data_IF_381275553999
#
_entry.id   IF_381275553999
#
_cell.length_a   1.000
_cell.length_b   1.000
_cell.length_c   1.000
_cell.angle_alpha   90.00
_cell.angle_beta   90.00
_cell.angle_gamma   90.00
#
_symmetry.space_group_name_H-M   'P 1'
#
loop_
_entity.id
_entity.type
_entity.pdbx_description
1 polymer ?
#
# COMPACT_ATOMS: atom_id res chain seq x y z
N UNK A 1 -7.32 11.83 2.48
CA UNK A 1 -8.20 11.60 3.65
C UNK A 1 -8.70 10.28 3.52
N UNK A 2 -8.64 9.87 5.01
CA UNK A 2 -8.50 8.46 5.28
C UNK A 2 -10.06 8.07 5.46
N UNK A 3 -11.09 7.33 5.08
CA UNK A 3 -12.57 6.88 4.94
C UNK A 3 -12.32 6.18 6.24
N UNK A 4 -13.35 5.85 7.30
CA UNK A 4 -13.24 5.36 8.35
C UNK A 4 -14.70 4.61 8.24
N UNK A 5 -15.29 3.65 8.41
CA UNK A 5 -16.61 3.17 8.88
C UNK A 5 -16.24 3.07 10.43
N UNK A 6 -17.23 2.95 11.84
CA UNK A 6 -17.18 2.64 12.89
C UNK A 6 -18.72 1.40 12.99
N UNK A 7 -18.21 0.25 13.29
CA UNK A 7 -19.55 -0.29 13.46
C UNK A 7 -19.35 -1.07 15.00
N UNK A 8 -20.17 -0.36 15.52
CA UNK A 8 -20.74 -0.47 17.21
C UNK A 8 -21.71 0.27 17.27
N UNK A 9 -22.51 -1.03 18.73
CA UNK A 9 -23.94 -0.66 18.87
C UNK A 9 -23.54 0.58 20.31
N UNK A 10 -22.91 0.96 21.13
CA UNK A 10 -22.60 1.74 22.40
C UNK A 10 -22.43 2.79 21.92
N UNK A 11 -23.28 3.83 22.06
CA UNK A 11 -23.62 5.54 21.93
C UNK A 11 -22.44 5.52 22.97
N UNK A 12 -21.18 5.84 23.77
CA UNK A 12 -20.79 6.49 24.13
C UNK A 12 -19.62 6.21 23.60
N UNK A 13 -19.13 4.79 23.07
CA UNK A 13 -18.13 4.36 22.44
C UNK A 13 -18.28 5.17 20.99
N UNK A 14 -19.22 5.24 20.41
CA UNK A 14 -19.42 5.96 19.36
C UNK A 14 -19.58 7.71 19.34
N UNK A 15 -19.46 7.93 20.54
CA UNK A 15 -18.88 9.72 20.28
C UNK A 15 -17.95 9.69 20.93
N UNK A 16 -17.26 9.21 21.93
CA UNK A 16 -16.24 9.07 22.28
C UNK A 16 -15.12 8.82 20.85
N UNK A 17 -14.92 7.98 19.92
CA UNK A 17 -14.78 7.63 18.83
C UNK A 17 -14.94 8.79 17.69
N UNK A 18 -15.69 9.33 17.50
CA UNK A 18 -16.29 10.59 16.50
C UNK A 18 -15.45 11.51 16.82
N UNK A 19 -15.60 11.94 18.27
CA UNK A 19 -14.76 13.24 18.34
C UNK A 19 -13.25 13.35 18.27
N UNK A 20 -12.61 11.92 18.51
CA UNK A 20 -10.74 11.49 18.36
C UNK A 20 -10.71 11.22 16.79
N UNK A 21 -11.52 10.77 15.64
CA UNK A 21 -11.76 11.23 14.19
C UNK A 21 -11.89 12.39 14.10
N UNK A 22 -12.34 13.54 14.70
CA UNK A 22 -12.69 14.73 14.10
C UNK A 22 -11.16 15.97 14.63
N UNK A 23 -10.67 15.11 15.48
CA UNK A 23 -9.57 15.83 16.04
C UNK A 23 -8.24 15.24 15.77
N UNK A 24 -8.11 14.36 14.27
CA UNK A 24 -7.40 13.88 13.61
C UNK A 24 -7.41 14.15 11.97
N UNK A 25 -6.14 15.14 11.87
CA UNK A 25 -6.33 15.70 10.50
C UNK A 25 -6.45 14.67 8.82
N UNK A 26 -6.06 12.98 9.33
CA UNK A 26 -5.82 12.79 7.88
C UNK A 26 -6.79 12.19 7.40
N UNK A 27 -7.92 11.82 8.51
CA UNK A 27 -8.99 10.77 8.28
C UNK A 27 -10.61 11.73 8.51
N UNK A 28 -11.79 10.83 8.49
CA UNK A 28 -12.81 11.29 8.34
C UNK A 28 -13.73 9.83 8.74
N UNK A 29 -14.77 10.13 9.84
CA UNK A 29 -15.90 9.43 9.85
C UNK A 29 -17.09 9.49 8.72
N UNK A 30 -17.00 8.60 8.25
CA UNK A 30 -18.11 8.59 7.10
C UNK A 30 -19.84 7.81 7.39
N UNK A 31 -19.29 6.82 8.15
CA UNK A 31 -20.50 6.31 8.91
C UNK A 31 -20.21 5.49 10.24
N UNK A 32 -21.18 5.18 11.09
CA UNK A 32 -21.55 5.03 12.17
C UNK A 32 -22.68 3.59 11.98
N UNK A 33 -22.39 2.68 12.07
CA UNK A 33 -23.17 1.34 11.76
C UNK A 33 -23.28 0.32 12.92
N UNK A 34 -25.12 -0.39 13.52
CA UNK A 34 -24.84 -0.87 14.52
C UNK A 34 -25.31 -2.28 14.41
N UNK A 35 -25.47 -2.81 13.19
CA UNK A 35 -25.30 -4.33 12.66
C UNK A 35 -24.85 -4.49 11.50
N UNK A 36 -24.78 -5.20 10.60
CA UNK A 36 -24.15 -5.88 9.49
C UNK A 36 -25.13 -5.37 8.15
N UNK A 37 -26.29 -5.24 8.34
CA UNK A 37 -26.80 -4.69 7.00
C UNK A 37 -26.30 -3.22 6.99
N UNK A 38 -26.35 -2.48 7.69
CA UNK A 38 -25.83 -0.78 7.86
C UNK A 38 -24.33 -1.10 7.75
N UNK A 39 -23.50 -1.75 8.07
CA UNK A 39 -21.94 -1.43 7.43
C UNK A 39 -21.89 -1.87 6.46
N UNK A 40 -22.89 -2.91 6.01
CA UNK A 40 -22.60 -3.34 3.71
C UNK A 40 -23.05 -2.10 3.32
N UNK A 41 -24.30 -1.82 3.66
CA UNK A 41 -24.50 -0.68 2.96
C UNK A 41 -24.19 0.35 2.15
N UNK A 42 -23.44 0.86 3.80
CA UNK A 42 -21.75 2.16 3.77
C UNK A 42 -20.73 1.44 3.44
N UNK A 43 -20.46 0.47 3.16
CA UNK A 43 -19.07 0.00 3.08
C UNK A 43 -19.56 0.08 1.43
N UNK A 44 -20.51 -0.26 0.83
CA UNK A 44 -21.03 -0.79 -0.71
C UNK A 44 -20.51 0.22 -1.29
N UNK A 45 -21.62 1.58 -0.48
CA UNK A 45 -21.59 2.96 -1.48
C UNK A 45 -20.55 3.83 -0.77
N UNK A 46 -19.91 3.77 -0.26
CA UNK A 46 -19.02 5.27 0.65
C UNK A 46 -16.90 4.45 0.22
N UNK A 47 -17.13 3.31 0.18
CA UNK A 47 -15.62 2.21 0.15
C UNK A 47 -14.94 3.05 1.38
N UNK A 48 -14.71 2.96 2.37
CA UNK A 48 -13.95 2.61 3.50
C UNK A 48 -12.70 2.47 3.43
N UNK A 49 -11.64 2.88 3.33
CA UNK A 49 -10.74 2.36 3.83
C UNK A 49 -10.06 1.41 4.91
N UNK A 50 -10.92 1.99 6.04
CA UNK A 50 -10.64 1.25 7.68
C UNK A 50 -12.17 0.75 7.73
N UNK A 51 -12.30 -0.26 8.29
CA UNK A 51 -13.24 -0.05 9.33
C UNK A 51 -12.68 -0.93 10.83
N UNK A 52 -13.55 -0.21 11.66
CA UNK A 52 -13.29 -0.35 13.24
C UNK A 52 -14.74 -1.06 13.57
N UNK A 53 -14.31 -2.54 14.27
CA UNK A 53 -15.56 -3.24 13.89
C UNK A 53 -16.00 -3.48 15.56
N UNK A 54 -16.81 -3.73 16.45
CA UNK A 54 -17.12 -4.63 17.75
C UNK A 54 -17.12 -5.88 17.62
N UNK A 55 -16.49 -6.62 18.78
CA UNK A 55 -16.39 -8.34 18.57
C UNK A 55 -17.92 -8.37 18.87
N UNK A 56 -18.77 -7.83 19.40
CA UNK A 56 -20.47 -8.28 19.89
C UNK A 56 -21.12 -6.92 19.34
N UNK A 57 -21.84 -7.66 18.45
CA UNK A 57 -23.05 -6.52 17.65
C UNK A 57 -24.40 -7.18 17.93
N UNK A 58 -24.79 -7.02 19.66
CA UNK A 58 -26.12 -7.82 20.17
C UNK A 58 -26.03 -9.18 19.59
N UNK A 59 -26.91 -9.74 18.61
CA UNK A 59 -26.88 -10.93 18.42
C UNK A 59 -25.50 -11.51 17.27
N UNK A 60 -25.40 -10.24 16.84
CA UNK A 60 -24.11 -10.85 15.58
C UNK A 60 -22.36 -10.95 16.01
N UNK A 61 -22.02 -11.89 15.34
CA UNK A 61 -20.51 -11.95 15.50
C UNK A 61 -19.33 -10.84 14.66
N UNK A 62 -19.07 -9.81 15.51
CA UNK A 62 -17.96 -8.81 14.57
C UNK A 62 -17.27 -9.31 14.15
N UNK A 63 -16.24 -10.40 13.91
CA UNK A 63 -15.61 -10.98 13.75
C UNK A 63 -15.80 -11.34 12.37
N UNK A 64 -17.11 -12.29 12.19
CA UNK A 64 -17.57 -13.00 11.55
C UNK A 64 -17.76 -11.81 10.12
N UNK A 65 -18.33 -10.48 11.00
CA UNK A 65 -19.12 -9.76 9.76
C UNK A 65 -17.21 -8.96 9.45
N UNK A 66 -16.36 -8.86 9.63
CA UNK A 66 -15.06 -8.50 9.37
C UNK A 66 -14.50 -9.54 7.98
N UNK A 67 -14.88 -11.15 8.11
CA UNK A 67 -14.87 -12.11 7.46
C UNK A 67 -15.38 -11.66 6.10
N UNK A 68 -16.67 -11.17 6.32
CA UNK A 68 -17.70 -11.35 5.08
C UNK A 68 -17.57 -10.20 4.34
N UNK A 69 -17.06 -9.01 5.15
CA UNK A 69 -16.26 -7.47 4.56
C UNK A 69 -14.58 -7.73 4.10
N UNK A 70 -14.17 -8.47 4.56
CA UNK A 70 -12.97 -8.83 3.52
C UNK A 70 -13.23 -9.46 2.24
N UNK A 71 -14.86 -10.47 2.25
CA UNK A 71 -14.81 -11.54 1.31
C UNK A 71 -15.20 -10.37 -0.01
N UNK A 72 -15.86 -9.51 0.52
CA UNK A 72 -16.34 -8.75 -0.65
C UNK A 72 -15.87 -7.27 -0.93
N UNK A 73 -14.75 -6.70 -0.01
CA UNK A 73 -14.00 -5.73 -0.35
C UNK A 73 -12.66 -5.89 0.40
N UNK A 74 -11.54 -7.05 -0.61
CA UNK A 74 -10.49 -7.21 0.22
C UNK A 74 -9.22 -6.08 0.29
N UNK A 75 -10.05 -5.05 -0.26
CA UNK A 75 -9.08 -3.64 -0.24
C UNK A 75 -9.47 -3.11 1.42
N UNK A 76 -10.78 -3.10 2.07
CA UNK A 76 -10.79 -2.73 3.12
C UNK A 76 -10.12 -3.72 4.13
N UNK A 77 -9.17 -2.10 4.88
CA UNK A 77 -8.89 -3.06 6.29
C UNK A 77 -9.70 -2.89 7.36
N UNK A 78 -9.59 -4.27 8.26
CA UNK A 78 -10.91 -4.25 9.53
C UNK A 78 -9.63 -4.54 10.64
N UNK A 79 -10.47 -3.95 11.55
CA UNK A 79 -9.92 -3.66 12.91
C UNK A 79 -11.38 -4.14 13.85
N UNK A 80 -10.68 -5.30 14.53
CA UNK A 80 -11.68 -5.31 15.94
C UNK A 80 -11.60 -4.80 17.08
N UNK A 81 -12.72 -4.14 17.89
CA UNK A 81 -12.77 -3.14 19.21
C UNK A 81 -13.32 -4.26 20.23
N UNK A 82 -12.49 -4.22 21.25
CA UNK A 82 -13.23 -5.48 22.63
C UNK A 82 -13.12 -4.81 23.34
N UNK A 83 -14.14 -4.69 24.56
CA UNK A 83 -13.78 -4.84 26.07
C UNK A 83 -13.35 -6.45 26.54
N UNK A 84 -13.39 -6.96 25.92
CA UNK A 84 -13.05 -8.52 25.88
C UNK A 84 -11.31 -8.97 25.49
N UNK A 85 -10.53 -9.69 26.25
CA UNK A 85 -9.28 -9.88 25.06
C UNK A 85 -9.28 -11.69 25.68
N UNK A 86 -9.63 -12.45 24.48
CA UNK A 86 -8.91 -14.01 24.90
C UNK A 86 -7.95 -14.61 23.49
N UNK A 87 -7.43 -15.70 23.81
CA UNK A 87 -6.57 -16.12 22.74
C UNK A 87 -7.07 -16.43 21.79
N UNK A 88 -7.92 -17.14 22.12
CA UNK A 88 -8.97 -18.14 21.21
C UNK A 88 -9.77 -16.83 20.38
N UNK A 89 -10.35 -15.86 20.43
CA UNK A 89 -10.81 -14.41 19.87
C UNK A 89 -9.91 -13.81 19.05
N UNK A 90 -8.81 -13.53 19.68
CA UNK A 90 -7.67 -12.85 18.82
C UNK A 90 -7.14 -13.98 17.34
N UNK A 91 -7.11 -15.17 17.87
CA UNK A 91 -6.31 -16.43 17.05
C UNK A 91 -7.89 -16.66 15.34
N UNK A 92 -9.01 -16.27 16.23
CA UNK A 92 -10.10 -16.46 15.62
C UNK A 92 -10.46 -14.77 14.27
N UNK A 93 -9.50 -13.87 14.71
CA UNK A 93 -9.95 -12.54 14.15
C UNK A 93 -8.96 -12.82 13.00
N UNK A 94 -7.58 -13.37 13.36
CA UNK A 94 -6.72 -13.63 12.74
C UNK A 94 -6.87 -14.67 10.92
N UNK A 95 -7.56 -15.58 11.75
CA UNK A 95 -8.35 -15.96 10.62
C UNK A 95 -9.04 -15.47 9.86
N UNK A 96 -9.81 -14.66 10.15
CA UNK A 96 -10.72 -13.69 9.37
C UNK A 96 -9.96 -12.58 8.63
N UNK A 97 -9.03 -12.60 8.25
CA UNK A 97 -8.30 -12.08 7.91
C UNK A 97 -8.01 -9.95 8.48
N UNK A 98 -8.45 -10.54 10.10
CA UNK A 98 -8.42 -8.75 10.49
C UNK A 98 -7.51 -8.38 10.86
N UNK A 99 -7.09 -7.14 10.54
CA UNK A 99 -5.41 -6.78 11.09
C UNK A 99 -5.18 -6.48 12.28
N UNK A 100 -5.62 -6.21 13.01
CA UNK A 100 -5.45 -5.90 14.66
C UNK A 100 -6.76 -6.28 15.31
N UNK A 101 -6.63 -6.88 16.41
CA UNK A 101 -7.35 -7.14 17.86
C UNK A 101 -7.26 -6.05 18.51
N UNK A 102 -7.94 -4.94 18.98
CA UNK A 102 -7.55 -3.88 19.95
C UNK A 102 -8.32 -4.09 21.02
N UNK A 103 -8.12 -3.20 21.99
CA UNK A 103 -8.69 -2.80 23.90
C UNK A 103 -9.47 -1.99 23.41
N UNK A 104 -10.78 -1.98 23.66
CA UNK A 104 -11.32 -0.66 24.16
C UNK A 104 -10.78 -0.10 25.94
N UNK A 105 -10.89 1.28 25.95
CA UNK A 105 -10.95 2.39 24.98
C UNK A 105 -9.50 2.40 23.94
N UNK A 106 -9.64 2.41 22.80
CA UNK A 106 -8.59 2.82 21.96
C UNK A 106 -7.85 4.01 22.18
N UNK A 107 -6.89 4.45 22.76
CA UNK A 107 -5.97 5.68 22.54
C UNK A 107 -5.93 6.43 21.59
N UNK A 108 -5.91 7.86 21.61
CA UNK A 108 -5.97 8.32 20.32
C UNK A 108 -4.41 8.50 19.64
N UNK A 109 -3.11 8.34 20.15
CA UNK A 109 -1.81 7.67 19.87
C UNK A 109 -1.83 6.26 19.05
N UNK A 110 -2.38 5.45 19.79
CA UNK A 110 -3.17 4.03 18.87
C UNK A 110 -3.59 4.24 17.66
N UNK A 111 -4.81 5.11 17.52
CA UNK A 111 -5.69 5.51 16.46
C UNK A 111 -4.16 6.04 15.02
N UNK A 112 -4.11 7.11 15.65
CA UNK A 112 -2.91 7.91 14.82
C UNK A 112 -1.34 6.32 14.36
N UNK A 113 -0.78 5.92 14.87
CA UNK A 113 -0.42 5.09 14.61
C UNK A 113 -1.03 4.12 13.28
N UNK A 114 -2.55 3.71 14.10
CA UNK A 114 -3.02 2.92 12.55
C UNK A 114 -3.29 3.57 11.32
N UNK A 115 -4.01 4.39 11.52
CA UNK A 115 -3.97 5.68 10.58
C UNK A 115 -2.42 5.79 9.81
N UNK A 116 -1.22 6.39 9.77
CA UNK A 116 -0.28 6.46 9.76
C UNK A 116 0.30 5.38 9.30
N UNK A 117 0.12 3.73 9.52
CA UNK A 117 0.58 2.41 9.30
C UNK A 117 -0.63 2.03 7.51
N UNK A 118 -2.42 2.63 7.47
CA UNK A 118 -2.76 2.50 6.43
C UNK A 118 -2.43 3.41 5.46
N UNK A 119 -1.78 4.64 5.95
CA UNK A 119 -1.33 5.90 5.10
C UNK A 119 -0.05 5.12 4.00
N UNK A 120 0.89 4.29 5.00
CA UNK A 120 1.81 3.97 4.31
C UNK A 120 1.42 3.00 3.41
N UNK A 121 0.61 1.81 3.65
CA UNK A 121 0.29 0.64 3.15
C UNK A 121 -0.68 1.44 1.87
N UNK A 122 -1.13 2.21 1.69
CA UNK A 122 -1.85 2.71 0.20
C UNK A 122 -0.79 3.56 -0.10
N UNK A 123 0.03 4.26 0.45
CA UNK A 123 1.14 4.81 -0.46
C UNK A 123 2.17 3.92 -1.43
N UNK A 124 2.62 2.38 -0.89
CA UNK A 124 3.11 1.66 -1.12
C UNK A 124 2.37 0.51 -2.29
N UNK A 125 1.02 0.29 -2.21
CA UNK A 125 0.33 -0.37 -3.16
C UNK A 125 0.22 0.88 -4.45
N UNK A 126 0.09 2.10 -4.49
CA UNK A 126 0.24 2.94 -5.68
C UNK A 126 1.67 2.70 -6.23
N UNK A 127 2.71 2.53 -5.39
CA UNK A 127 4.17 2.74 -6.07
C UNK A 127 4.48 1.52 -6.44
N UNK A 128 3.55 0.27 -5.92
CA UNK A 128 3.64 -0.99 -6.71
C UNK A 128 3.33 -1.28 -8.12
N UNK A 129 2.04 -0.75 -7.95
CA UNK A 129 1.21 -0.74 -9.28
C UNK A 129 2.08 0.18 -10.53
N UNK A 130 2.62 0.98 -9.72
CA UNK A 130 3.18 2.10 -11.10
C UNK A 130 4.96 1.07 -11.16
N UNK A 131 5.31 0.77 -10.30
CA UNK A 131 6.36 -0.01 -10.82
C UNK A 131 6.15 -1.31 -11.68
N UNK A 132 5.20 -2.44 -11.19
CA UNK A 132 4.40 -3.33 -12.28
C UNK A 132 4.06 -2.66 -13.53
N UNK A 133 3.66 -1.92 -13.25
CA UNK A 133 3.37 -0.99 -14.83
C UNK A 133 4.83 -0.95 -15.53
N UNK A 134 5.75 -0.41 -15.21
CA UNK A 134 6.61 -0.11 -15.89
C UNK A 134 7.42 -1.12 -16.24
N UNK A 135 7.41 -2.24 -15.54
CA UNK A 135 8.41 -3.09 -15.88
C UNK A 135 7.29 -4.54 -17.09
N UNK A 136 5.96 -3.87 -17.08
CA UNK A 136 5.21 -4.39 -17.76
C UNK A 136 5.41 -3.77 -19.25
N UNK A 137 5.18 -2.39 -18.90
CA UNK A 137 5.72 -1.81 -20.56
C UNK A 137 7.13 -2.20 -20.64
N UNK A 138 8.03 -2.54 -20.51
CA UNK A 138 9.52 -3.00 -20.93
C UNK A 138 9.31 -4.43 -21.39
N UNK A 139 8.52 -5.02 -20.86
CA UNK A 139 8.18 -6.62 -20.87
C UNK A 139 7.59 -6.83 -22.48
N UNK A 140 6.52 -5.76 -22.36
CA UNK A 140 5.75 -5.47 -23.87
C UNK A 140 6.60 -4.94 -24.86
N UNK A 141 7.66 -4.05 -24.37
CA UNK A 141 8.54 -3.32 -25.85
C UNK A 141 7.90 -2.31 -25.81
N UNK A 142 7.01 -1.41 -25.29
CA UNK A 142 5.92 -0.09 -25.14
C UNK A 142 7.60 0.88 -24.61
N UNK A 143 8.24 1.32 -25.62
CA UNK A 143 8.93 2.07 -24.79
C UNK A 143 8.28 3.93 -24.35
N UNK A 144 7.22 3.90 -24.82
CA UNK A 144 6.47 5.50 -24.74
C UNK A 144 5.64 5.15 -23.65
N UNK A 145 4.77 4.28 -22.99
CA UNK A 145 4.83 3.85 -21.66
C UNK A 145 5.62 3.51 -20.92
N UNK A 146 6.78 3.31 -20.88
CA UNK A 146 8.03 2.82 -19.86
C UNK A 146 8.38 4.26 -19.72
N UNK A 147 8.51 5.17 -20.54
CA UNK A 147 9.09 6.79 -20.07
C UNK A 147 8.15 7.40 -19.84
N UNK A 148 6.82 7.40 -20.04
CA UNK A 148 5.66 8.12 -19.26
C UNK A 148 5.61 7.65 -18.04
N UNK A 149 5.44 6.17 -17.89
CA UNK A 149 5.35 5.22 -15.98
C UNK A 149 6.36 5.78 -15.50
N UNK A 150 7.65 5.85 -16.13
CA UNK A 150 8.86 6.83 -15.27
C UNK A 150 8.70 7.99 -14.65
N UNK A 151 8.32 9.02 -15.34
CA UNK A 151 8.04 10.29 -15.27
C UNK A 151 7.17 9.85 -14.02
N UNK A 152 6.13 9.26 -14.05
CA UNK A 152 5.21 9.09 -13.18
C UNK A 152 5.65 8.76 -11.76
N UNK A 153 6.26 8.01 -11.69
CA UNK A 153 6.96 7.16 -11.01
C UNK A 153 8.11 8.15 -9.94
N UNK A 154 8.79 8.73 -10.65
CA UNK A 154 10.03 9.44 -10.06
C UNK A 154 8.95 11.08 -9.55
N UNK A 155 8.12 12.00 -10.12
CA UNK A 155 7.19 12.59 -9.24
C UNK A 155 6.31 11.99 -8.04
N UNK A 156 6.21 10.82 -7.89
CA UNK A 156 5.45 10.27 -6.59
C UNK A 156 6.96 9.96 -5.83
N UNK A 157 8.05 9.53 -6.08
CA UNK A 157 8.83 9.41 -5.08
C UNK A 157 9.12 10.91 -4.43
N UNK A 158 9.38 11.44 -5.23
CA UNK A 158 9.92 13.09 -5.02
C UNK A 158 8.41 13.93 -4.07
N UNK A 159 7.49 13.73 -4.36
CA UNK A 159 6.08 14.22 -3.90
C UNK A 159 6.16 13.60 -2.20
N UNK A 160 6.03 12.00 -2.39
CA UNK A 160 5.72 11.56 -1.05
C UNK A 160 6.61 10.80 -0.39
N UNK A 161 7.95 10.36 -0.91
CA UNK A 161 8.98 9.80 0.20
C UNK A 161 9.80 10.93 0.35
N UNK A 162 10.60 10.38 1.65
CA UNK A 162 11.71 10.92 2.59
C UNK A 162 13.06 10.48 1.18
N UNK A 163 13.83 11.19 0.85
CA UNK A 163 15.33 11.18 0.87
C UNK A 163 15.76 9.98 0.77
N UNK A 164 15.84 9.13 2.49
CA UNK A 164 16.46 7.70 2.86
C UNK A 164 15.56 6.79 1.84
N UNK A 165 14.48 6.88 2.33
CA UNK A 165 13.13 5.83 1.83
C UNK A 165 13.29 5.65 0.33
N UNK A 166 13.59 7.22 -0.65
CA UNK A 166 13.83 6.74 -2.00
C UNK A 166 14.37 6.43 -2.90
N UNK A 167 16.02 6.59 -1.91
CA UNK A 167 17.10 5.66 -2.24
C UNK A 167 17.04 4.16 -1.98
N UNK A 168 16.29 3.57 -0.89
CA UNK A 168 15.66 2.16 -0.79
C UNK A 168 15.21 2.00 -2.10
N UNK A 169 14.31 2.75 -1.95
CA UNK A 169 12.81 2.13 -3.66
C UNK A 169 13.55 1.92 -4.96
N UNK A 170 14.53 3.14 -5.30
CA UNK A 170 15.46 3.26 -6.40
C UNK A 170 16.17 1.96 -6.26
N UNK A 171 17.00 1.41 -5.57
CA UNK A 171 17.94 0.70 -5.37
C UNK A 171 17.17 -1.03 -5.84
N UNK A 172 15.99 -0.68 -5.25
CA UNK A 172 15.18 -2.12 -5.31
C UNK A 172 14.28 -1.85 -6.94
N UNK A 173 14.13 -1.18 -7.28
CA UNK A 173 13.96 -0.81 -8.67
C UNK A 173 14.74 -1.14 -9.49
N UNK A 174 16.00 -0.40 -9.52
CA UNK A 174 16.96 -1.01 -10.35
C UNK A 174 17.50 -2.26 -10.89
N UNK A 175 17.67 -2.58 -9.33
CA UNK A 175 18.10 -4.41 -9.12
C UNK A 175 16.60 -5.19 -9.89
N UNK A 176 15.87 -4.97 -9.98
CA UNK A 176 14.17 -5.21 -10.55
C UNK A 176 14.67 -4.94 -12.21
N UNK A 177 14.90 -3.47 -13.01
CA UNK A 177 15.04 -3.37 -13.74
C UNK A 177 16.11 -4.72 -14.82
N UNK A 178 17.48 -4.82 -13.80
CA UNK A 178 18.58 -5.65 -14.49
C UNK A 178 18.08 -7.20 -14.54
N UNK A 179 17.37 -7.57 -13.19
CA UNK A 179 16.89 -9.20 -13.19
C UNK A 179 16.19 -9.19 -14.78
N UNK A 180 15.45 -8.47 -15.35
CA UNK A 180 14.92 -8.86 -16.84
C UNK A 180 15.85 -8.46 -17.92
N UNK A 181 16.87 -8.80 -17.72
CA UNK A 181 17.74 -9.10 -18.67
C UNK A 181 18.10 -10.57 -18.44
N UNK A 182 17.70 -11.16 -19.60
CA UNK A 182 18.23 -12.96 -19.41
C UNK A 182 19.83 -12.80 -19.60
N UNK A 183 20.05 -14.45 -18.99
CA UNK A 183 21.77 -14.53 -18.94
C UNK A 183 22.50 -13.42 -18.54
N UNK A 184 22.22 -12.81 -17.91
CA UNK A 184 23.07 -11.53 -17.48
C UNK A 184 23.76 -12.63 -15.78
N UNK A 185 24.81 -12.43 -15.54
CA UNK A 185 25.76 -12.95 -14.90
C UNK A 185 25.85 -11.83 -13.37
N UNK A 186 26.51 -12.11 -12.32
CA UNK A 186 26.25 -11.54 -10.89
C UNK A 186 27.57 -10.38 -11.37
N UNK A 187 28.99 -10.96 -12.29
CA UNK A 187 30.05 -10.04 -12.97
C UNK A 187 29.56 -8.40 -13.37
N UNK A 188 28.53 -8.88 -14.74
CA UNK A 188 27.56 -8.30 -15.30
C UNK A 188 26.89 -6.71 -14.55
N UNK A 189 25.83 -7.38 -13.59
CA UNK A 189 25.47 -7.04 -12.66
C UNK A 189 25.89 -6.00 -11.48
N UNK A 190 26.75 -6.30 -11.26
CA UNK A 190 27.99 -5.61 -10.44
C UNK A 190 28.58 -4.28 -11.47
N UNK A 191 29.01 -4.48 -12.38
CA UNK A 191 29.09 -3.51 -13.28
C UNK A 191 28.16 -2.49 -13.39
N UNK A 192 27.04 -3.25 -14.23
CA UNK A 192 25.98 -2.27 -14.06
C UNK A 192 25.70 -1.31 -12.57
N UNK A 193 25.16 -1.90 -11.68
CA UNK A 193 25.16 -1.14 -10.69
C UNK A 193 26.35 0.15 -10.13
N UNK A 194 27.29 -0.69 -10.50
CA UNK A 194 28.64 0.99 -10.75
C UNK A 194 28.47 1.56 -11.63
N UNK A 195 28.06 1.76 -12.55
CA UNK A 195 28.08 2.50 -13.74
C UNK A 195 26.47 3.26 -13.38
N UNK A 196 25.45 2.53 -12.88
CA UNK A 196 24.43 3.58 -13.08
C UNK A 196 24.23 3.93 -11.12
N UNK A 197 25.44 4.52 -10.27
CA UNK A 197 25.43 4.51 -8.75
C UNK A 197 24.61 5.95 -8.41
N UNK A 198 23.68 5.59 -7.63
CA UNK A 198 22.48 6.22 -7.53
C UNK A 198 23.64 7.22 -5.96
N UNK A 199 23.92 8.51 -6.88
CA UNK A 199 24.59 9.45 -6.18
C UNK A 199 23.41 10.49 -5.41
N UNK A 200 24.02 11.65 -4.42
CA UNK A 200 22.87 12.77 -4.03
C UNK A 200 22.00 13.57 -4.62
N UNK A 201 22.84 13.67 -6.20
CA UNK A 201 22.25 14.11 -6.97
C UNK A 201 20.97 13.88 -7.62
N UNK A 202 21.07 12.68 -7.97
CA UNK A 202 19.56 11.59 -8.00
C UNK A 202 18.60 11.93 -7.11
N UNK A 203 19.21 11.36 -5.51
CA UNK A 203 18.17 11.52 -4.54
C UNK A 203 17.68 13.06 -4.51
N UNK A 204 18.31 14.06 -4.72
CA UNK A 204 17.73 15.62 -4.81
C UNK A 204 16.53 16.06 -5.59
N UNK A 205 17.22 15.89 -6.65
CA UNK A 205 16.65 16.66 -7.79
C UNK A 205 15.93 16.22 -8.97
N UNK A 206 14.26 15.67 -8.92
CA UNK A 206 13.34 14.82 -9.90
C UNK A 206 13.98 14.35 -11.16
N UNK A 207 14.60 16.17 -11.91
CA UNK A 207 14.48 15.81 -13.34
C UNK A 207 15.89 14.91 -13.43
N UNK A 208 17.03 14.61 -12.67
CA UNK A 208 18.53 14.11 -12.51
C UNK A 208 17.62 12.31 -12.22
N UNK A 209 16.99 12.38 -11.11
CA UNK A 209 16.66 11.12 -10.90
C UNK A 209 15.63 10.55 -12.26
N UNK A 210 14.80 10.79 -13.09
CA UNK A 210 14.16 10.60 -13.88
C UNK A 210 15.64 10.37 -15.04
N UNK A 211 16.37 11.31 -15.47
CA UNK A 211 17.09 10.98 -16.91
C UNK A 211 18.13 10.01 -15.94
N UNK A 212 18.13 9.72 -14.76
CA UNK A 212 19.16 8.28 -14.59
C UNK A 212 18.20 7.00 -14.87
N UNK A 213 17.15 7.45 -14.41
CA UNK A 213 16.16 6.04 -14.47
C UNK A 213 15.89 5.44 -16.13
N UNK A 214 15.91 6.59 -16.87
CA UNK A 214 15.84 6.34 -18.50
C UNK A 214 16.99 6.08 -19.13
N UNK A 215 18.06 6.36 -18.23
CA UNK A 215 19.42 5.71 -18.96
C UNK A 215 19.27 4.32 -18.68
N UNK A 216 18.61 3.54 -17.55
CA UNK A 216 19.16 2.18 -17.11
C UNK A 216 17.77 1.81 -18.45
N UNK A 217 16.67 2.02 -18.44
CA UNK A 217 15.31 1.32 -19.18
C UNK A 217 15.87 1.62 -20.45
N UNK A 218 16.90 2.82 -20.95
CA UNK A 218 17.34 1.98 -22.05
C UNK A 218 18.57 1.46 -22.35
N UNK A 219 19.64 1.19 -21.42
CA UNK A 219 20.16 0.25 -21.29
C UNK A 219 19.71 -1.40 -21.29
N UNK A 220 18.07 -1.53 -20.48
CA UNK A 220 17.62 -2.99 -20.08
C UNK A 220 17.06 -2.81 -21.56
N UNK A 221 16.14 -2.29 -22.59
CA UNK A 221 15.60 -2.39 -23.53
C UNK A 221 16.92 -2.77 -25.06
N UNK A 222 18.03 -2.29 -24.56
CA UNK A 222 19.40 -2.04 -25.54
C UNK A 222 19.65 -3.57 -25.37
N UNK A 223 19.83 -4.37 -24.04
CA UNK A 223 20.26 -5.62 -23.90
C UNK A 223 19.05 -6.63 -24.22
N UNK A 224 17.81 -6.62 -23.99
CA UNK A 224 16.63 -7.37 -24.36
C UNK A 224 16.41 -7.38 -26.25
N UNK A 225 16.84 -6.24 -26.58
CA UNK A 225 17.02 -6.47 -28.17
C UNK A 225 17.92 -7.40 -28.52
N UNK A 226 19.14 -6.91 -28.29
CA UNK A 226 20.30 -7.86 -28.35
C UNK A 226 20.43 -9.18 -28.39
N UNK A 227 19.87 -9.64 -26.94
CA UNK A 227 19.58 -11.26 -26.84
C UNK A 227 18.53 -11.62 -28.06
N UNK A 228 17.41 -11.22 -28.49
CA UNK A 228 17.01 -11.86 -29.41
C UNK A 228 17.76 -12.00 -31.03
N UNK A 229 18.35 -11.50 -31.04
CA UNK A 229 19.55 -11.70 -32.44
C UNK A 229 20.57 -13.05 -32.27
N UNK A 230 20.88 -13.30 -31.01
CA UNK A 230 21.69 -14.56 -30.53
C UNK A 230 21.20 -15.86 -30.79
N UNK A 231 19.77 -15.66 -30.17
CA UNK A 231 18.42 -16.80 -30.32
C UNK A 231 17.90 -17.09 -31.41
N UNK A 232 17.94 -17.00 -32.89
CA UNK A 232 17.72 -17.44 -34.03
C UNK A 232 18.83 -18.69 -34.52
N UNK A 233 17.98 -19.65 -34.48
CA UNK A 233 18.60 -20.58 -35.07
C UNK A 233 18.97 -20.81 -36.53
#
# INVERSE_FOLDING_TARGET
MINILLIDQEPLFQQAFSRMIAETEECQLIGIAENSKEAFEIASRYHPQIVFCDVVLGMENGIALCNLIKEHFPEITTYILSNYCSFQMIRHSMDAGVEEYLYKPLSRKKLSELIERNNASSLNEEENLQQEALLAAIEQKDYKKAYDTAKELVEYLFEECERRERRSKLSMLESSLFYMIPGMDNIQKNYYFQKYEITMKVLTKSAICYHWLIQIITEVFRQLCTCLLYTSP
#
